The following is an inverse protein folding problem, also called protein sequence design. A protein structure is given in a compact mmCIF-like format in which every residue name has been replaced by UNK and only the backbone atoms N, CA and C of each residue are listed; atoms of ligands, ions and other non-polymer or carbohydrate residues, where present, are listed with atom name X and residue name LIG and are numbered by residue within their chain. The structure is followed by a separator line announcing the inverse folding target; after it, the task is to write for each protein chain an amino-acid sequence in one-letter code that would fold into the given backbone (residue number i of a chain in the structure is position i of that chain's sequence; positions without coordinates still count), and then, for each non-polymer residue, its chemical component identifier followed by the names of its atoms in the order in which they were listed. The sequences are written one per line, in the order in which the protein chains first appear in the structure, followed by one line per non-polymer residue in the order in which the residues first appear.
data_IF_073924109424
#
_entry.id   IF_073924109424
#
_cell.length_a   1.000
_cell.length_b   1.000
_cell.length_c   1.000
_cell.angle_alpha   90.00
_cell.angle_beta   90.00
_cell.angle_gamma   90.00
#
_symmetry.space_group_name_H-M   'P 1'
#
loop_
_entity.id
_entity.type
_entity.pdbx_description
1 polymer ?
#
# COMPACT_ATOMS: atom_id res chain seq x y z
N UNK A 1 21.53 23.85 -11.94
CA UNK A 1 21.81 23.03 -10.62
C UNK A 1 21.09 22.32 -10.40
N UNK A 2 20.74 21.42 -11.00
CA UNK A 2 19.01 20.56 -11.38
C UNK A 2 19.17 19.11 -11.34
N UNK A 3 20.60 18.91 -11.56
CA UNK A 3 21.25 17.24 -11.85
C UNK A 3 22.08 16.89 -10.57
N UNK A 4 22.40 17.70 -8.95
CA UNK A 4 22.85 17.48 -8.02
C UNK A 4 21.65 16.61 -7.01
N UNK A 5 20.55 17.68 -7.03
CA UNK A 5 19.14 17.43 -6.32
C UNK A 5 18.53 16.41 -6.77
N UNK A 6 18.20 15.93 -7.80
CA UNK A 6 17.86 14.47 -8.34
C UNK A 6 18.76 13.37 -7.52
N UNK A 7 20.05 13.63 -7.20
CA UNK A 7 21.05 12.12 -7.00
C UNK A 7 20.57 12.42 -5.86
N UNK A 8 20.72 13.18 -4.64
CA UNK A 8 20.33 13.10 -3.62
C UNK A 8 19.13 12.34 -3.18
N UNK A 9 17.71 12.68 -3.89
CA UNK A 9 16.40 11.98 -3.98
C UNK A 9 16.30 10.77 -4.08
N UNK A 10 17.33 10.18 -5.41
CA UNK A 10 17.31 8.76 -5.78
C UNK A 10 17.87 7.97 -4.53
N UNK A 11 19.00 8.53 -4.13
CA UNK A 11 19.73 7.49 -2.85
C UNK A 11 19.10 7.75 -1.57
N UNK A 12 18.01 8.72 -1.24
CA UNK A 12 17.26 8.61 -0.49
C UNK A 12 15.97 7.07 -0.19
N UNK A 13 15.89 7.30 -1.37
CA UNK A 13 15.29 6.31 -2.32
C UNK A 13 15.79 4.99 -2.04
N UNK A 14 16.61 4.42 -2.34
CA UNK A 14 17.11 3.00 -2.44
C UNK A 14 17.22 2.73 -1.56
N UNK A 15 16.83 1.36 -0.73
CA UNK A 15 16.65 0.76 0.60
C UNK A 15 15.88 1.41 1.61
N UNK A 16 14.78 2.62 1.15
CA UNK A 16 14.19 2.83 2.12
C UNK A 16 12.79 1.66 2.93
N UNK A 17 12.58 1.72 3.76
CA UNK A 17 11.81 0.80 4.52
C UNK A 17 10.89 1.81 5.06
N UNK A 18 9.63 0.60 5.51
CA UNK A 18 8.26 1.02 6.27
C UNK A 18 9.32 1.27 7.60
N UNK A 19 8.75 2.96 8.10
CA UNK A 19 9.04 3.47 9.61
C UNK A 19 7.77 3.67 10.26
N UNK A 20 7.23 3.79 11.63
CA UNK A 20 5.87 4.09 11.30
C UNK A 20 5.67 5.60 11.97
N UNK A 21 7.01 6.62 11.40
CA UNK A 21 6.93 7.79 11.38
C UNK A 21 5.60 8.05 10.27
N UNK A 22 6.01 7.28 8.96
CA UNK A 22 5.39 7.21 7.88
C UNK A 22 3.71 7.76 7.87
N UNK A 23 3.45 6.89 8.60
CA UNK A 23 1.86 7.20 8.59
C UNK A 23 1.80 9.00 8.87
N UNK A 24 2.63 9.45 9.20
CA UNK A 24 2.15 11.44 9.67
C UNK A 24 2.82 11.96 8.28
N UNK A 25 3.73 11.17 7.64
CA UNK A 25 4.72 11.94 6.24
C UNK A 25 3.97 12.48 5.29
N UNK A 26 3.60 13.35 4.95
CA UNK A 26 2.98 14.48 3.59
C UNK A 26 3.51 13.97 2.18
N UNK A 27 4.67 13.25 2.27
CA UNK A 27 6.04 12.32 0.68
C UNK A 27 5.03 11.21 0.09
N UNK A 28 4.57 11.20 -1.08
CA UNK A 28 4.27 9.91 -1.91
C UNK A 28 5.15 8.99 -1.48
N UNK A 29 6.47 8.82 -1.19
CA UNK A 29 7.14 7.42 -0.59
C UNK A 29 6.23 7.04 0.74
N UNK A 30 6.56 7.74 1.53
CA UNK A 30 6.13 7.48 2.64
C UNK A 30 4.76 7.23 3.13
N UNK A 31 3.68 7.85 2.06
CA UNK A 31 2.18 7.43 2.20
C UNK A 31 1.86 5.68 1.42
N UNK A 32 3.09 5.90 0.21
CA UNK A 32 2.67 4.25 0.01
C UNK A 32 3.51 3.50 0.55
N UNK A 33 4.18 3.97 1.28
CA UNK A 33 4.88 2.86 2.22
C UNK A 33 4.06 2.47 3.09
N UNK A 34 3.23 3.10 4.09
CA UNK A 34 2.12 3.47 5.40
C UNK A 34 0.93 2.50 4.69
N UNK A 35 0.83 2.64 3.62
CA UNK A 35 -0.46 2.44 2.90
C UNK A 35 -0.38 0.53 2.30
N UNK A 36 1.03 0.28 2.02
CA UNK A 36 1.27 -0.97 1.96
C UNK A 36 1.23 -2.10 3.07
N UNK A 37 2.12 -1.02 4.42
CA UNK A 37 2.01 -1.75 5.80
C UNK A 37 0.49 -1.78 6.43
N UNK A 38 -0.30 -0.99 5.85
CA UNK A 38 -2.13 -1.61 6.33
C UNK A 38 -2.51 -2.85 5.96
N UNK A 39 -2.48 -2.69 4.96
CA UNK A 39 -2.90 -3.82 3.69
C UNK A 39 -2.40 -5.30 4.30
N UNK A 40 -0.97 -5.21 4.40
CA UNK A 40 -0.35 -6.32 4.80
C UNK A 40 -0.84 -6.61 6.12
N UNK A 41 -1.27 -5.95 7.15
CA UNK A 41 -1.40 -5.66 8.71
C UNK A 41 -3.36 -6.35 8.75
N UNK A 42 -4.38 -5.62 7.65
CA UNK A 42 -5.43 -5.90 7.55
C UNK A 42 -5.55 -7.34 7.01
N UNK A 43 -4.76 -7.59 6.38
CA UNK A 43 -4.74 -9.12 5.58
C UNK A 43 -4.86 -10.21 6.59
N UNK A 44 -3.36 -9.99 7.27
CA UNK A 44 -3.22 -10.74 8.76
C UNK A 44 -4.42 -10.71 9.43
N UNK A 45 -4.92 -9.70 9.96
CA UNK A 45 -6.34 -9.73 11.01
C UNK A 45 -7.55 -10.22 10.88
N UNK A 46 -7.25 -9.89 9.12
CA UNK A 46 -8.73 -10.76 8.77
C UNK A 46 -8.37 -12.28 8.95
N UNK A 47 -7.42 -12.66 8.59
CA UNK A 47 -7.12 -14.50 8.63
C UNK A 47 -6.42 -14.87 7.57
N UNK A 48 -5.76 -13.85 6.60
CA UNK A 48 -5.47 -14.04 5.41
C UNK A 48 -6.60 -13.74 4.15
N UNK A 49 -5.57 -13.96 2.83
CA UNK A 49 -6.74 -14.38 2.07
C UNK A 49 -7.07 -15.56 1.17
N UNK A 50 -8.50 -16.04 1.75
CA UNK A 50 -8.74 -17.15 1.35
C UNK A 50 -9.14 -17.40 0.05
N UNK A 51 -9.30 -18.46 -0.68
CA UNK A 51 -9.57 -18.84 -1.92
C UNK A 51 -11.23 -18.65 -1.95
N UNK A 52 -12.04 -18.52 -0.78
CA UNK A 52 -13.36 -18.38 -0.91
C UNK A 52 -14.08 -16.77 -1.03
N UNK A 53 -13.00 -15.59 -0.83
CA UNK A 53 -12.94 -14.47 -0.57
C UNK A 53 -12.96 -14.10 -1.87
N UNK A 54 -12.59 -14.44 -2.99
CA UNK A 54 -12.28 -14.25 -4.37
C UNK A 54 -13.35 -14.81 -5.30
N UNK A 55 -14.51 -15.17 -4.61
CA UNK A 55 -15.98 -15.45 -5.12
C UNK A 55 -17.50 -15.06 -4.48
N UNK A 56 -17.18 -14.10 -3.52
CA UNK A 56 -18.12 -13.07 -3.04
C UNK A 56 -18.15 -11.83 -3.72
N UNK A 57 -17.01 -11.22 -4.41
CA UNK A 57 -17.39 -9.94 -5.09
C UNK A 57 -18.06 -9.78 -6.10
N UNK A 58 -18.06 -11.67 -7.40
CA UNK A 58 -18.50 -11.69 -8.52
C UNK A 58 -20.30 -12.25 -8.32
N UNK A 59 -20.65 -12.14 -7.09
CA UNK A 59 -21.94 -12.63 -7.00
C UNK A 59 -22.95 -11.58 -6.28
N UNK A 60 -22.25 -10.44 -5.64
CA UNK A 60 -23.12 -9.52 -5.58
C UNK A 60 -23.11 -8.57 -6.53
N UNK A 61 -22.86 -8.51 -7.79
CA UNK A 61 -23.31 -7.63 -8.95
C UNK A 61 -24.21 -8.57 -9.64
N UNK A 62 -24.67 -9.82 -9.73
CA UNK A 62 -25.14 -10.34 -10.18
C UNK A 62 -27.08 -10.16 -9.75
N UNK A 63 -27.22 -10.04 -8.21
CA UNK A 63 -28.13 -9.45 -7.34
C UNK A 63 -28.96 -8.41 -7.84
N UNK A 64 -28.01 -7.65 -8.09
CA UNK A 64 -28.70 -6.30 -8.29
C UNK A 64 -29.34 -5.68 -9.64
N UNK A 65 -29.05 -6.49 -10.57
CA UNK A 65 -29.54 -6.51 -12.23
C UNK A 65 -30.25 -7.53 -12.24
N UNK A 66 -31.43 -8.28 -11.20
CA UNK A 66 -32.16 -9.04 -11.17
C UNK A 66 -34.23 -8.38 -10.71
#
# INVERSE_FOLDING_TARGET
MDNEKSKEESSNIAGKVYDVSDYKRDDTLSSGLATTHEQVSDVYNAGGITSADRNEKDSENEEKER
#
